data_IF_841237748278
#
_entry.id   IF_841237748278
#
_cell.length_a   1.000
_cell.length_b   1.000
_cell.length_c   1.000
_cell.angle_alpha   90.00
_cell.angle_beta   90.00
_cell.angle_gamma   90.00
#
_symmetry.space_group_name_H-M   'P 1'
#
loop_
_entity.id
_entity.type
_entity.pdbx_description
1 polymer ?
#
# COMPACT_ATOMS: atom_id res chain seq x y z
N UNK A 1 -24.03 -5.68 13.40
CA UNK A 1 -22.47 -5.15 12.66
C UNK A 1 -21.28 -5.90 13.68
N UNK A 2 -20.87 -5.42 14.78
CA UNK A 2 -19.59 -5.40 15.22
C UNK A 2 -19.17 -7.24 15.99
N UNK A 3 -20.40 -8.08 15.82
CA UNK A 3 -19.85 -9.58 16.12
C UNK A 3 -19.85 -9.78 14.42
N UNK A 4 -20.36 -9.62 13.51
CA UNK A 4 -19.40 -9.98 12.15
C UNK A 4 -18.21 -9.69 11.64
N UNK A 5 -18.15 -8.49 12.43
CA UNK A 5 -17.05 -8.05 12.07
C UNK A 5 -15.75 -8.77 12.66
N UNK A 6 -16.02 -9.27 14.26
CA UNK A 6 -14.80 -10.13 15.27
C UNK A 6 -14.94 -11.18 14.61
N UNK A 7 -16.22 -12.05 14.47
CA UNK A 7 -15.96 -13.13 13.89
C UNK A 7 -14.88 -13.34 12.77
N UNK A 8 -15.03 -12.12 11.40
CA UNK A 8 -14.12 -12.62 10.45
C UNK A 8 -12.59 -11.86 10.99
N UNK A 9 -12.50 -11.81 11.57
CA UNK A 9 -11.17 -11.25 12.64
C UNK A 9 -10.18 -12.53 13.40
N UNK A 10 -11.27 -13.11 13.93
CA UNK A 10 -10.70 -15.04 14.54
C UNK A 10 -10.39 -15.85 13.32
N UNK A 11 -11.15 -15.63 12.14
CA UNK A 11 -11.37 -16.65 11.21
C UNK A 11 -10.35 -16.01 10.72
N UNK A 12 -9.41 -15.29 10.24
CA UNK A 12 -8.11 -14.64 10.00
C UNK A 12 -7.37 -15.09 11.39
N UNK A 13 -7.16 -15.07 12.18
CA UNK A 13 -6.90 -15.27 13.35
C UNK A 13 -6.60 -16.65 13.05
N UNK A 14 -7.23 -17.67 13.13
CA UNK A 14 -6.97 -19.11 12.99
C UNK A 14 -6.17 -19.13 12.02
N UNK A 15 -6.36 -18.54 10.63
CA UNK A 15 -4.80 -18.62 9.57
C UNK A 15 -3.87 -18.44 9.39
N UNK A 16 -3.41 -17.32 10.77
CA UNK A 16 -2.26 -16.47 11.16
C UNK A 16 -1.78 -17.05 12.13
N UNK A 17 -2.45 -17.53 13.18
CA UNK A 17 -1.36 -17.42 14.51
C UNK A 17 -0.48 -18.59 14.50
N UNK A 18 -0.20 -19.83 13.69
CA UNK A 18 0.44 -20.65 13.72
C UNK A 18 1.92 -19.55 13.38
N UNK A 19 1.75 -18.74 12.69
CA UNK A 19 3.18 -17.65 12.20
C UNK A 19 3.09 -16.80 12.93
N UNK A 20 2.18 -15.75 13.18
CA UNK A 20 2.61 -14.79 14.37
C UNK A 20 3.15 -15.17 15.33
N UNK A 21 2.42 -16.00 16.48
CA UNK A 21 2.81 -16.38 17.16
C UNK A 21 4.25 -17.32 17.64
N UNK A 22 5.07 -17.94 17.04
CA UNK A 22 6.01 -18.01 17.28
C UNK A 22 7.47 -17.43 16.90
N UNK A 23 6.55 -16.44 15.98
CA UNK A 23 7.85 -15.37 15.40
C UNK A 23 7.36 -14.11 16.67
N UNK A 24 6.91 -13.54 17.54
CA UNK A 24 6.77 -13.20 18.67
C UNK A 24 7.27 -13.93 19.66
N UNK A 25 6.97 -15.54 20.08
CA UNK A 25 8.02 -15.86 20.74
C UNK A 25 9.19 -15.93 21.02
N UNK A 26 9.88 -16.31 19.53
CA UNK A 26 11.22 -15.88 19.28
C UNK A 26 11.66 -14.62 19.61
N UNK A 27 11.25 -13.05 19.91
CA UNK A 27 11.89 -12.41 20.66
C UNK A 27 11.51 -12.02 22.43
N UNK A 28 11.43 -12.94 22.79
CA UNK A 28 10.55 -13.29 24.49
C UNK A 28 9.52 -12.46 24.55
N UNK A 29 8.88 -12.24 23.35
CA UNK A 29 7.87 -11.94 23.81
C UNK A 29 6.17 -12.61 23.63
N UNK A 30 4.75 -11.83 24.61
CA UNK A 30 3.68 -12.44 24.65
C UNK A 30 3.25 -12.46 23.60
N UNK A 31 2.83 -13.72 23.31
CA UNK A 31 2.28 -14.25 21.80
C UNK A 31 0.56 -13.70 21.86
N UNK A 32 0.37 -13.22 23.11
CA UNK A 32 -1.27 -12.27 22.87
C UNK A 32 -1.22 -11.39 22.64
N UNK A 33 0.31 -10.68 21.91
CA UNK A 33 0.26 -9.53 21.61
C UNK A 33 -0.21 -9.48 19.94
N UNK A 34 -0.22 -10.58 19.62
CA UNK A 34 -0.82 -11.02 17.96
C UNK A 34 -2.37 -10.20 17.99
N UNK A 35 -3.04 -10.31 19.54
CA UNK A 35 -4.43 -9.20 19.75
C UNK A 35 -4.26 -7.95 19.07
N UNK A 36 -3.07 -6.85 19.07
CA UNK A 36 -2.56 -6.00 18.55
C UNK A 36 -3.19 -5.74 17.63
N UNK A 37 -2.44 -6.67 16.49
CA UNK A 37 -2.59 -6.67 15.15
C UNK A 37 -4.01 -7.07 14.49
N UNK A 38 -4.74 -7.21 15.65
CA UNK A 38 -6.33 -8.06 15.30
C UNK A 38 -7.22 -6.68 15.55
N UNK A 39 -6.49 -5.49 16.74
CA UNK A 39 -7.02 -4.23 16.89
C UNK A 39 -6.88 -3.51 15.89
N UNK A 40 -5.19 -3.88 15.63
CA UNK A 40 -4.88 -2.47 14.36
C UNK A 40 -5.97 -2.66 13.05
N UNK A 41 -6.15 -4.03 12.46
CA UNK A 41 -6.32 -4.61 11.04
C UNK A 41 -7.65 -5.18 10.71
N UNK A 42 -7.96 -6.30 11.97
CA UNK A 42 -8.46 -7.19 12.14
C UNK A 42 -7.80 -8.51 11.34
N UNK A 43 -6.19 -8.43 11.38
CA UNK A 43 -5.02 -9.17 10.67
C UNK A 43 -5.09 -9.03 9.20
N UNK A 44 -6.07 -8.00 8.57
CA UNK A 44 -6.11 -7.62 7.38
C UNK A 44 -4.79 -7.26 6.23
N UNK A 45 -3.98 -7.95 5.62
CA UNK A 45 -2.41 -7.81 5.09
C UNK A 45 -3.02 -6.45 3.75
N UNK A 46 -4.36 -6.53 3.80
CA UNK A 46 -4.35 -5.41 2.93
C UNK A 46 -5.14 -4.17 3.49
N UNK A 47 -5.09 -4.51 4.51
CA UNK A 47 -5.76 -2.84 5.23
C UNK A 47 -4.68 -1.62 5.35
N UNK A 48 -5.70 -0.56 4.58
CA UNK A 48 -4.43 0.98 4.46
C UNK A 48 -5.92 1.76 5.30
N UNK A 49 -5.32 2.41 6.36
CA UNK A 49 -5.85 3.20 7.20
C UNK A 49 -6.15 4.63 6.56
N UNK A 50 -6.38 5.91 7.13
CA UNK A 50 -6.60 7.41 6.49
C UNK A 50 -5.11 7.86 7.06
N UNK A 51 -4.53 7.62 7.79
CA UNK A 51 -3.44 7.69 8.09
C UNK A 51 -2.01 7.30 7.01
N UNK A 52 -2.17 6.31 6.08
CA UNK A 52 -1.41 5.59 5.65
C UNK A 52 -0.50 4.43 6.08
N UNK A 53 -1.07 3.95 7.51
CA UNK A 53 -0.66 2.18 7.79
C UNK A 53 -1.03 1.70 7.24
N UNK A 54 -0.03 0.66 6.80
CA UNK A 54 -0.67 -0.53 6.22
C UNK A 54 -0.56 -1.74 6.53
N UNK A 55 -1.18 -2.81 6.11
CA UNK A 55 -1.13 -4.53 6.45
C UNK A 55 -1.32 -4.54 7.57
N UNK A 56 -1.15 -6.00 8.28
CA UNK A 56 -1.90 -6.13 9.53
C UNK A 56 -1.22 -5.90 10.81
N UNK A 57 0.13 -5.10 10.83
CA UNK A 57 0.12 -4.74 12.11
C UNK A 57 0.55 -2.70 11.91
N UNK A 58 -0.48 -2.21 11.43
CA UNK A 58 -0.41 -0.97 10.92
C UNK A 58 0.53 -0.13 10.47
N UNK A 59 1.66 -0.78 9.80
CA UNK A 59 2.67 0.47 9.78
C UNK A 59 2.73 1.27 8.79
N UNK A 60 2.85 2.71 9.41
CA UNK A 60 3.45 3.59 8.76
C UNK A 60 4.76 3.99 8.10
N UNK A 61 5.16 4.16 6.98
CA UNK A 61 5.93 4.04 6.21
C UNK A 61 7.39 4.11 6.59
N UNK A 62 7.63 5.49 7.38
CA UNK A 62 8.52 5.89 7.81
C UNK A 62 9.04 4.89 9.44
N UNK A 63 8.17 4.29 10.46
CA UNK A 63 8.58 3.24 11.35
C UNK A 63 8.64 1.62 10.91
N UNK A 64 7.72 1.73 9.66
CA UNK A 64 8.08 0.40 9.08
C UNK A 64 10.05 0.28 8.14
N UNK A 65 10.25 1.46 7.66
CA UNK A 65 11.60 1.47 7.35
C UNK A 65 12.37 1.63 8.88
N UNK A 66 12.04 2.44 9.73
CA UNK A 66 13.19 2.21 10.50
C UNK A 66 13.50 0.39 11.44
N UNK A 67 12.04 -0.27 10.93
CA UNK A 67 11.98 -1.51 11.90
C UNK A 67 12.99 -2.56 10.19
N UNK A 68 13.20 -2.06 8.85
CA UNK A 68 13.57 -2.88 7.91
C UNK A 68 12.44 -3.26 6.82
N UNK A 69 11.40 -2.60 6.49
CA UNK A 69 10.61 -2.95 6.09
C UNK A 69 10.84 -2.30 5.01
N UNK A 70 10.72 -2.85 3.77
CA UNK A 70 11.03 -2.04 2.36
C UNK A 70 9.49 -1.92 1.69
N UNK A 71 9.36 -0.83 0.98
CA UNK A 71 8.69 -0.52 0.11
C UNK A 71 8.91 0.55 -1.01
N UNK A 72 8.63 0.30 -1.98
CA UNK A 72 8.78 0.75 -3.51
C UNK A 72 7.65 0.58 -4.64
N UNK A 73 7.85 0.26 -5.64
CA UNK A 73 6.96 0.35 -6.96
C UNK A 73 6.48 -1.22 -6.82
N UNK A 74 7.25 -2.17 -6.37
CA UNK A 74 7.10 -3.68 -6.69
C UNK A 74 6.40 -4.20 -5.87
N UNK A 75 7.01 -3.90 -4.56
CA UNK A 75 6.48 -4.70 -2.73
C UNK A 75 6.23 -3.30 -1.65
N UNK A 76 5.48 -3.54 -0.97
CA UNK A 76 5.31 -3.39 0.09
C UNK A 76 5.28 -4.11 1.19
N UNK A 77 6.40 -4.23 1.94
CA UNK A 77 6.21 -5.74 2.77
C UNK A 77 5.43 -5.51 4.13
N UNK A 78 5.30 -4.32 4.72
CA UNK A 78 4.41 -3.99 5.63
C UNK A 78 2.83 -4.91 5.63
N UNK A 79 2.83 -5.53 4.37
CA UNK A 79 1.72 -6.40 4.00
C UNK A 79 2.26 -8.24 4.29
N UNK A 80 3.21 -8.20 4.39
CA UNK A 80 3.59 -9.59 4.48
C UNK A 80 3.94 -10.15 5.74
N UNK A 81 3.00 -10.71 6.13
CA UNK A 81 2.87 -11.37 7.45
C UNK A 81 3.88 -11.59 8.27
N UNK A 82 5.49 -12.62 7.34
CA UNK A 82 5.95 -12.40 8.38
C UNK A 82 7.29 -11.93 8.27
N UNK A 83 7.50 -10.82 7.55
CA UNK A 83 8.66 -9.44 7.72
C UNK A 83 7.69 -8.72 8.94
N UNK A 84 6.48 -7.93 8.94
CA UNK A 84 5.90 -7.30 9.60
C UNK A 84 5.38 -7.64 10.80
N UNK A 85 5.51 -8.84 10.93
CA UNK A 85 5.53 -9.49 12.45
C UNK A 85 7.17 -9.54 12.58
N UNK A 86 7.87 -9.63 12.38
CA UNK A 86 9.33 -9.44 12.89
C UNK A 86 9.84 -7.93 13.41
N UNK A 87 9.16 -6.98 12.10
CA UNK A 87 9.00 -5.57 12.11
C UNK A 87 8.39 -5.71 13.78
N UNK A 88 7.32 -5.43 14.14
CA UNK A 88 6.47 -5.53 14.76
C UNK A 88 7.13 -6.11 16.08
N UNK A 89 7.98 -7.13 16.15
CA UNK A 89 8.17 -7.54 17.66
C UNK A 89 9.44 -6.66 18.09
N UNK A 90 10.09 -6.36 17.21
CA UNK A 90 11.08 -5.61 17.18
C UNK A 90 11.36 -4.19 17.79
N UNK A 91 9.90 -3.73 17.19
CA UNK A 91 9.23 -2.00 17.62
C UNK A 91 8.71 -2.46 19.08
N UNK A 92 7.97 -3.54 19.35
CA UNK A 92 7.35 -3.46 20.67
C UNK A 92 8.37 -4.45 21.38
N UNK A 93 9.49 -4.73 21.05
CA UNK A 93 10.57 -4.94 22.09
C UNK A 93 11.08 -3.76 22.99
N UNK A 94 11.34 -2.66 21.59
CA UNK A 94 12.04 -1.50 22.08
C UNK A 94 11.21 -0.57 22.88
N UNK A 95 9.88 -0.84 22.31
CA UNK A 95 8.79 0.08 23.52
C UNK A 95 8.66 -0.47 24.94
N UNK A 96 8.94 -1.85 24.97
CA UNK A 96 8.79 -2.49 26.23
C UNK A 96 10.32 -2.65 26.88
N UNK A 97 11.33 -2.13 26.22
CA UNK A 97 12.83 -1.54 26.76
C UNK A 97 12.59 -0.67 27.13
N UNK A 98 11.99 0.10 26.76
CA UNK A 98 11.82 1.56 27.33
C UNK A 98 10.93 2.13 28.46
N UNK A 99 9.90 1.20 28.39
CA UNK A 99 9.04 1.92 29.26
C UNK A 99 8.79 0.66 30.34
N UNK A 100 9.40 -0.23 30.20
CA UNK A 100 9.19 -1.72 31.45
C UNK A 100 7.89 -1.63 31.78
N UNK A 101 7.03 -1.72 30.97
CA UNK A 101 5.37 -1.90 31.54
C UNK A 101 5.01 -2.07 29.73
N UNK A 102 3.82 -3.04 29.79
CA UNK A 102 3.43 -3.82 28.68
C UNK A 102 2.26 -2.54 28.40
N UNK A 103 1.74 -1.78 29.03
CA UNK A 103 0.25 -0.92 29.05
C UNK A 103 0.56 -0.11 28.29
N UNK A 104 1.89 1.06 28.68
CA UNK A 104 2.78 2.17 28.08
C UNK A 104 3.10 1.74 26.79
N UNK A 105 3.65 0.27 26.78
CA UNK A 105 4.59 0.32 25.22
C UNK A 105 3.75 -0.38 24.22
N UNK A 106 2.07 -0.95 24.41
CA UNK A 106 0.92 -0.85 23.73
C UNK A 106 0.19 0.53 23.15
N UNK A 107 0.40 1.15 24.61
CA UNK A 107 -0.43 2.58 24.02
C UNK A 107 0.86 3.58 23.64
N UNK A 108 2.07 3.42 23.57
CA UNK A 108 3.33 4.04 22.54
C UNK A 108 3.20 2.93 21.31
N UNK A 109 2.71 2.09 20.82
CA UNK A 109 2.74 1.76 19.47
C UNK A 109 1.46 2.37 18.55
N UNK A 110 0.45 3.42 19.58
CA UNK A 110 -0.75 2.95 18.63
C UNK A 110 -0.70 5.16 18.92
N UNK A 111 -0.11 5.71 19.81
CA UNK A 111 -0.17 7.44 19.63
C UNK A 111 1.64 7.59 19.45
N UNK A 112 2.51 6.83 20.04
CA UNK A 112 3.95 7.14 19.21
C UNK A 112 4.65 7.16 21.07
N UNK A 113 5.54 6.59 20.84
CA UNK A 113 6.68 6.76 22.04
C UNK A 113 6.72 8.33 23.22
N UNK A 114 7.12 9.05 21.76
CA UNK A 114 7.31 10.49 22.53
C UNK A 114 5.99 11.13 23.28
N UNK A 115 4.70 10.74 22.83
CA UNK A 115 3.43 11.46 23.44
C UNK A 115 3.43 10.66 24.91
N UNK A 116 3.59 9.47 24.67
CA UNK A 116 3.66 8.63 26.19
C UNK A 116 4.72 9.70 26.98
N UNK A 117 6.27 9.58 26.85
CA UNK A 117 6.96 10.33 27.61
C UNK A 117 6.53 11.88 27.86
N UNK A 118 5.88 12.53 26.96
CA UNK A 118 5.51 13.63 27.35
C UNK A 118 4.40 13.47 28.89
N UNK A 119 3.32 12.42 28.31
CA UNK A 119 2.23 12.57 29.33
C UNK A 119 3.06 11.73 30.82
N UNK A 120 3.89 10.66 30.68
CA UNK A 120 4.64 10.72 32.27
C UNK A 120 5.20 12.02 32.80
N UNK A 121 5.77 12.24 32.21
CA UNK A 121 6.67 13.93 32.64
C UNK A 121 5.67 15.20 33.07
N UNK A 122 4.35 15.21 32.48
CA UNK A 122 3.32 16.11 33.03
C UNK A 122 2.65 15.50 33.75
N UNK A 123 2.55 14.08 34.22
CA UNK A 123 1.52 13.74 35.15
C UNK A 123 2.02 13.24 36.62
N UNK A 124 3.36 13.02 35.69
CA UNK A 124 4.43 12.57 37.01
C UNK A 124 4.24 10.45 37.92
N UNK A 125 3.30 10.16 36.93
CA UNK A 125 3.35 9.17 37.40
C UNK A 125 3.50 8.02 35.88
N UNK A 126 3.46 6.86 36.32
CA UNK A 126 3.37 5.89 34.92
C UNK A 126 2.56 5.30 34.98
N UNK A 127 1.70 5.14 36.02
CA UNK A 127 0.17 4.37 35.96
C UNK A 127 -0.70 4.75 34.57
N UNK A 128 -0.64 3.89 33.55
CA UNK A 128 -1.67 4.02 32.45
C UNK A 128 -2.99 4.14 32.68
N UNK A 129 -3.41 3.28 33.59
CA UNK A 129 -4.93 3.40 33.93
C UNK A 129 -5.17 4.71 34.22
N UNK A 130 -4.56 5.56 35.01
CA UNK A 130 -4.50 6.62 35.82
C UNK A 130 -4.21 8.26 34.67
N UNK A 131 -3.69 7.88 33.33
CA UNK A 131 -3.49 8.83 32.46
C UNK A 131 -4.79 9.37 32.01
N UNK A 132 -4.67 10.47 32.18
CA UNK A 132 -6.28 11.08 31.70
C UNK A 132 -5.50 12.24 30.50
N UNK A 133 -4.16 12.67 30.14
CA UNK A 133 -4.08 13.67 29.07
C UNK A 133 -3.21 12.87 28.11
N UNK A 134 -3.51 11.64 27.49
CA UNK A 134 -3.44 10.64 26.71
C UNK A 134 -4.96 10.50 25.91
N UNK A 135 -4.72 10.87 24.59
CA UNK A 135 -5.90 10.88 23.45
C UNK A 135 -7.13 9.75 24.19
N UNK A 136 -8.47 10.23 24.07
CA UNK A 136 -9.57 8.98 24.07
C UNK A 136 -8.84 7.67 24.13
N UNK A 137 -8.61 7.98 22.34
CA UNK A 137 -8.40 6.87 20.99
C UNK A 137 -7.53 5.80 22.01
N UNK A 138 -6.57 6.39 23.02
CA UNK A 138 -5.23 5.75 23.38
C UNK A 138 -5.60 5.11 24.73
N UNK A 139 -6.20 6.03 25.20
CA UNK A 139 -6.59 5.23 26.79
C UNK A 139 -7.95 3.86 26.34
N UNK A 140 -8.49 4.10 25.27
CA UNK A 140 -9.54 3.03 25.10
C UNK A 140 -8.70 1.36 24.15
N UNK A 141 -7.53 2.18 24.04
CA UNK A 141 -6.74 1.19 23.19
C UNK A 141 -6.36 -0.25 23.67
N UNK A 142 -5.60 -0.07 24.95
CA UNK A 142 -4.97 -0.91 25.81
C UNK A 142 -6.51 -1.69 26.13
N UNK A 143 -7.42 -1.21 26.77
CA UNK A 143 -8.92 -2.21 27.36
C UNK A 143 -9.17 -2.88 26.29
N UNK A 144 -9.18 -2.48 24.91
CA UNK A 144 -10.03 -2.97 23.44
C UNK A 144 -8.42 -4.16 23.24
N UNK A 145 -7.65 -3.81 23.16
CA UNK A 145 -6.91 -5.39 22.75
C UNK A 145 -7.02 -6.27 23.49
N UNK A 146 -6.43 -5.92 25.43
CA UNK A 146 -6.78 -6.92 26.40
C UNK A 146 -8.48 -7.71 26.02
N UNK A 147 -9.53 -6.79 26.04
CA UNK A 147 -10.99 -7.22 25.67
C UNK A 147 -10.42 -8.32 24.11
N UNK A 148 -10.25 -7.83 23.50
CA UNK A 148 -10.14 -9.32 21.98
C UNK A 148 -9.18 -10.26 22.70
N UNK A 149 -8.25 -10.57 23.40
CA UNK A 149 -7.42 -11.50 23.97
C UNK A 149 -8.12 -12.02 24.80
N UNK A 150 -9.11 -11.64 25.91
CA UNK A 150 -9.54 -12.39 26.58
C UNK A 150 -10.75 -13.34 25.35
N UNK A 151 -11.74 -12.60 25.04
CA UNK A 151 -12.37 -13.00 23.94
C UNK A 151 -11.81 -14.01 23.22
N UNK A 152 -10.67 -14.26 22.44
CA UNK A 152 -10.01 -14.77 21.45
C UNK A 152 -9.45 -16.16 22.30
N UNK A 153 -9.12 -16.20 23.97
CA UNK A 153 -9.16 -17.15 24.21
C UNK A 153 -9.74 -17.82 24.70
N UNK A 154 -11.23 -17.63 24.80
CA UNK A 154 -12.07 -18.44 24.99
C UNK A 154 -13.41 -17.90 23.79
N UNK A 155 -13.42 -18.20 22.38
CA UNK A 155 -14.36 -17.37 21.99
C UNK A 155 -16.05 -18.02 21.72
N UNK A 156 -16.21 -19.42 21.73
CA UNK A 156 -16.87 -19.96 22.73
C UNK A 156 -17.98 -19.12 23.09
N UNK A 157 -17.65 -19.15 24.44
CA UNK A 157 -17.81 -18.46 25.38
C UNK A 157 -18.77 -17.34 25.37
N UNK A 158 -18.42 -16.50 24.42
CA UNK A 158 -18.73 -15.27 23.97
C UNK A 158 -19.46 -15.26 22.86
N UNK A 159 -19.67 -16.55 21.85
CA UNK A 159 -20.77 -16.40 20.94
C UNK A 159 -20.06 -16.74 19.69
N UNK A 160 -18.73 -16.83 19.29
CA UNK A 160 -17.70 -17.16 18.14
C UNK A 160 -17.97 -18.02 17.80
N UNK A 161 -17.41 -18.76 16.87
CA UNK A 161 -16.72 -19.62 16.47
C UNK A 161 -15.59 -19.97 15.68
N UNK A 162 -14.72 -20.85 16.20
CA UNK A 162 -13.11 -20.29 15.26
C UNK A 162 -12.92 -21.81 14.85
N UNK A 163 -12.28 -21.99 13.75
CA UNK A 163 -12.22 -22.85 12.94
C UNK A 163 -10.97 -23.28 13.51
N UNK A 164 -10.62 -24.25 13.64
CA UNK A 164 -9.32 -25.05 14.24
C UNK A 164 -8.06 -23.81 13.47
N UNK A 165 -6.91 -24.01 13.96
CA UNK A 165 -5.78 -23.35 13.65
C UNK A 165 -5.59 -23.80 12.28
N UNK A 166 -5.44 -23.59 11.21
CA UNK A 166 -4.82 -23.94 9.94
C UNK A 166 -3.31 -23.17 10.23
N UNK A 167 -2.86 -24.07 9.59
CA UNK A 167 -1.23 -24.33 9.36
C UNK A 167 -1.55 -23.39 7.96
N UNK A 168 -0.69 -22.19 7.98
CA UNK A 168 0.14 -21.21 6.68
C UNK A 168 1.16 -21.84 6.48
N UNK A 169 1.26 -22.63 5.99
CA UNK A 169 2.80 -23.49 5.55
C UNK A 169 3.06 -23.41 4.35
N UNK A 170 3.55 -22.79 3.40
CA UNK A 170 4.08 -22.42 2.72
C UNK A 170 5.89 -22.95 2.53
N UNK A 171 6.08 -23.14 0.57
CA UNK A 171 7.93 -23.29 0.69
C UNK A 171 7.68 -21.87 -0.08
N UNK A 172 9.36 -21.77 -0.22
CA UNK A 172 9.88 -20.49 -1.53
C UNK A 172 10.73 -21.19 -1.92
N UNK A 173 10.29 -20.22 -3.42
CA UNK A 173 10.75 -20.50 -4.86
C UNK A 173 11.56 -19.17 -5.23
N UNK A 174 12.36 -19.00 -5.66
CA UNK A 174 13.61 -18.51 -6.42
C UNK A 174 12.99 -17.71 -8.00
N UNK A 175 12.75 -16.42 -7.96
CA UNK A 175 12.56 -15.78 -9.09
C UNK A 175 13.38 -14.84 -9.13
N UNK A 176 14.37 -15.12 -10.39
CA UNK A 176 15.59 -14.17 -10.95
C UNK A 176 14.72 -13.57 -11.40
N UNK A 177 13.50 -13.20 -12.27
CA UNK A 177 13.36 -12.09 -13.20
C UNK A 177 11.56 -11.69 -13.21
N UNK A 178 10.97 -11.12 -13.99
CA UNK A 178 9.72 -10.46 -13.82
C UNK A 178 8.91 -11.66 -14.23
N UNK A 179 7.95 -12.29 -13.26
CA UNK A 179 7.02 -13.12 -14.28
C UNK A 179 5.53 -12.75 -13.56
N UNK A 180 4.77 -13.17 -14.71
CA UNK A 180 3.26 -12.92 -14.26
C UNK A 180 3.10 -13.70 -13.36
N UNK A 181 2.19 -13.52 -12.18
CA UNK A 181 1.23 -14.23 -11.00
C UNK A 181 0.54 -15.24 -11.64
N UNK A 182 -0.08 -15.01 -12.49
CA UNK A 182 -1.49 -15.33 -13.00
C UNK A 182 -0.88 -17.03 -13.91
N UNK A 183 0.60 -16.30 -14.45
CA UNK A 183 1.39 -17.78 -15.46
C UNK A 183 1.84 -18.58 -14.08
N UNK A 184 2.48 -18.13 -13.43
CA UNK A 184 3.01 -18.82 -12.33
C UNK A 184 1.98 -19.72 -11.30
N UNK A 185 0.31 -19.12 -11.06
CA UNK A 185 -0.57 -20.00 -10.32
C UNK A 185 -0.68 -21.30 -11.45
N UNK A 186 -0.67 -20.88 -12.54
CA UNK A 186 -0.91 -21.76 -13.60
C UNK A 186 0.07 -22.97 -14.18
N UNK A 187 1.27 -22.85 -14.01
CA UNK A 187 2.69 -23.57 -13.98
C UNK A 187 2.36 -24.47 -12.88
N UNK A 188 2.45 -23.69 -11.75
CA UNK A 188 2.20 -24.63 -10.57
C UNK A 188 0.59 -25.18 -10.09
N UNK A 189 -0.21 -25.25 -10.98
CA UNK A 189 -1.51 -25.62 -10.79
C UNK A 189 -1.75 -25.56 -9.06
N UNK A 190 -1.80 -24.00 -9.09
CA UNK A 190 -2.67 -23.63 -7.74
C UNK A 190 -3.33 -22.18 -7.77
N UNK A 191 -4.19 -22.23 -7.21
CA UNK A 191 -5.16 -20.68 -7.60
C UNK A 191 -4.70 -19.68 -7.71
N UNK A 192 -4.85 -18.64 -8.70
CA UNK A 192 -4.09 -17.27 -7.91
C UNK A 192 -3.90 -16.32 -6.97
N UNK A 193 -5.49 -16.66 -6.01
CA UNK A 193 -6.16 -16.28 -5.15
C UNK A 193 -5.49 -16.67 -3.80
N UNK A 194 -4.97 -17.82 -3.53
CA UNK A 194 -4.27 -18.42 -2.96
C UNK A 194 -2.50 -17.85 -3.07
N UNK A 195 -1.95 -17.68 -4.50
CA UNK A 195 -1.08 -17.38 -4.64
C UNK A 195 -0.29 -15.77 -3.95
N UNK A 196 -1.65 -15.15 -4.38
CA UNK A 196 -2.09 -13.70 -4.02
C UNK A 196 -2.39 -13.29 -2.01
N UNK A 197 -2.57 -14.38 -1.78
CA UNK A 197 -2.63 -14.15 -0.41
C UNK A 197 -1.42 -14.39 0.79
N UNK A 198 -0.92 -15.73 0.05
CA UNK A 198 0.82 -15.77 0.48
C UNK A 198 1.74 -14.31 0.18
N UNK A 199 1.53 -14.02 -1.03
CA UNK A 199 2.18 -12.88 -1.58
C UNK A 199 1.73 -11.32 -1.56
N UNK A 200 1.01 -10.78 -0.13
CA UNK A 200 0.16 -10.01 -0.60
C UNK A 200 1.40 -8.44 -0.32
N UNK A 201 2.03 -8.30 -0.28
CA UNK A 201 3.20 -7.36 -0.39
C UNK A 201 3.35 -7.47 -1.98
N UNK A 202 3.31 -8.20 -2.57
CA UNK A 202 3.38 -7.62 -4.46
C UNK A 202 2.45 -6.98 -4.86
N UNK A 203 2.75 -5.58 -5.56
CA UNK A 203 1.87 -4.46 -5.88
C UNK A 203 1.40 -4.44 -7.00
N UNK A 204 2.15 -5.41 -8.40
CA UNK A 204 1.91 -4.98 -9.65
C UNK A 204 1.03 -6.46 -10.28
N UNK A 205 1.29 -7.96 -9.52
CA UNK A 205 0.46 -8.70 -9.89
C UNK A 205 1.99 -9.83 -10.84
N UNK A 206 3.18 -9.19 -10.57
CA UNK A 206 4.29 -9.69 -11.03
C UNK A 206 5.22 -9.93 -10.05
N UNK A 207 6.18 -10.52 -10.28
CA UNK A 207 7.41 -10.84 -9.45
C UNK A 207 8.39 -9.81 -9.62
N UNK A 208 9.11 -8.53 -8.47
CA UNK A 208 10.09 -7.86 -9.04
C UNK A 208 11.34 -7.87 -10.57
N UNK A 209 11.59 -7.41 -11.05
CA UNK A 209 12.62 -7.25 -11.84
C UNK A 209 14.06 -7.46 -10.78
N UNK A 210 14.41 -7.75 -10.10
CA UNK A 210 15.70 -7.45 -9.06
C UNK A 210 16.81 -8.49 -10.01
N UNK A 211 18.28 -8.16 -9.47
CA UNK A 211 19.59 -8.44 -9.65
C UNK A 211 19.58 -9.80 -7.97
N UNK A 212 18.92 -9.94 -7.13
CA UNK A 212 18.53 -10.86 -6.49
C UNK A 212 17.17 -11.37 -6.69
N UNK A 213 17.36 -12.96 -6.45
CA UNK A 213 15.90 -13.69 -6.58
C UNK A 213 14.70 -12.95 -5.95
N UNK A 214 13.76 -13.01 -6.28
CA UNK A 214 12.54 -12.94 -5.64
C UNK A 214 12.29 -14.01 -4.72
N UNK A 215 12.09 -14.08 -3.55
CA UNK A 215 11.76 -15.35 -2.84
C UNK A 215 9.85 -15.21 -2.49
N UNK A 216 9.47 -16.27 -3.47
CA UNK A 216 8.20 -15.86 -3.86
C UNK A 216 7.38 -17.17 -2.82
N UNK A 217 6.29 -17.06 -1.86
CA UNK A 217 5.93 -18.05 -0.91
C UNK A 217 4.92 -18.33 -2.52
N UNK A 218 4.92 -20.31 -2.15
CA UNK A 218 3.73 -21.08 -3.10
C UNK A 218 3.19 -21.58 -1.49
N UNK A 219 2.26 -22.43 -1.77
CA UNK A 219 1.35 -23.39 -0.99
C UNK A 219 2.38 -24.68 -1.14
N UNK A 220 2.58 -25.17 0.61
CA UNK A 220 3.12 -26.20 0.67
C UNK A 220 3.03 -27.73 -0.28
N UNK A 221 4.11 -28.30 -1.15
CA UNK A 221 4.07 -29.39 -2.00
C UNK A 221 3.89 -28.84 -3.23
N UNK A 222 3.80 -27.45 -3.72
CA UNK A 222 3.99 -26.56 -4.83
C UNK A 222 5.67 -26.07 -5.16
N UNK A 223 6.79 -26.13 -4.46
CA UNK A 223 7.65 -25.46 -4.63
C UNK A 223 8.56 -26.57 -5.57
N UNK A 224 8.24 -27.93 -5.47
CA UNK A 224 9.33 -28.95 -6.26
C UNK A 224 8.70 -29.10 -7.41
N UNK A 225 7.32 -28.82 -7.79
CA UNK A 225 6.44 -29.01 -8.73
C UNK A 225 7.21 -28.29 -10.04
N UNK A 226 7.69 -28.78 -10.97
CA UNK A 226 7.59 -28.51 -12.42
C UNK A 226 8.92 -26.97 -12.35
N UNK A 227 9.97 -27.18 -12.02
CA UNK A 227 11.08 -26.04 -12.38
C UNK A 227 11.45 -25.82 -13.90
N UNK A 228 11.17 -26.95 -14.86
CA UNK A 228 11.43 -26.71 -16.09
C UNK A 228 9.60 -26.50 -16.60
N UNK A 229 8.28 -26.06 -15.76
CA UNK A 229 7.34 -25.52 -16.25
C UNK A 229 8.08 -23.75 -15.82
N UNK A 230 8.28 -24.02 -15.00
CA UNK A 230 8.77 -22.12 -14.16
C UNK A 230 9.64 -21.47 -15.63
N UNK A 231 10.48 -22.65 -16.08
CA UNK A 231 11.39 -22.17 -17.24
C UNK A 231 11.03 -21.36 -18.17
N UNK A 232 9.91 -22.34 -18.46
CA UNK A 232 9.08 -21.74 -19.84
C UNK A 232 8.31 -20.40 -19.86
N UNK A 233 7.84 -20.26 -18.60
CA UNK A 233 7.49 -18.69 -17.99
C UNK A 233 8.30 -17.74 -19.02
N UNK A 234 7.62 -17.02 -20.14
CA UNK A 234 8.41 -15.76 -20.72
C UNK A 234 8.90 -14.81 -19.50
N UNK A 235 9.32 -13.69 -19.40
CA UNK A 235 9.60 -12.84 -18.75
C UNK A 235 7.89 -11.81 -19.26
N UNK A 236 7.38 -11.28 -17.94
CA UNK A 236 6.32 -10.57 -18.08
C UNK A 236 6.63 -9.29 -19.17
N UNK A 237 5.62 -9.48 -19.32
CA UNK A 237 5.18 -7.94 -20.76
C UNK A 237 3.73 -6.83 -20.10
N UNK A 238 3.40 -7.45 -19.12
CA UNK A 238 2.53 -6.73 -18.37
C UNK A 238 2.64 -5.49 -17.77
N UNK A 239 3.87 -5.24 -17.38
CA UNK A 239 4.92 -4.06 -16.84
C UNK A 239 5.87 -3.74 -17.89
N UNK A 240 5.52 -2.71 -19.09
CA UNK A 240 6.22 -1.97 -19.86
C UNK A 240 6.98 -1.29 -18.89
N UNK A 241 8.51 -1.87 -19.01
CA UNK A 241 9.75 -0.99 -18.32
C UNK A 241 10.38 -0.79 -19.37
N UNK A 242 10.78 0.64 -19.75
CA UNK A 242 11.87 0.94 -20.29
C UNK A 242 13.21 1.05 -19.64
N UNK A 243 14.21 0.44 -20.31
CA UNK A 243 15.46 0.69 -19.56
C UNK A 243 16.14 1.61 -20.03
N UNK A 244 16.87 3.41 -18.90
CA UNK A 244 17.02 3.85 -19.30
C UNK A 244 18.74 4.04 -18.83
N UNK A 245 19.67 4.25 -19.63
CA UNK A 245 20.86 4.47 -19.06
C UNK A 245 21.22 6.07 -19.07
N UNK A 246 21.72 6.71 -17.40
CA UNK A 246 21.96 8.20 -17.26
C UNK A 246 23.01 8.35 -18.43
N UNK A 247 22.56 9.37 -19.08
CA UNK A 247 23.93 10.27 -19.85
C UNK A 247 24.06 11.30 -18.83
N UNK A 248 25.59 12.06 -19.22
CA UNK A 248 26.12 13.24 -19.04
C UNK A 248 25.09 14.41 -18.85
N UNK A 249 24.82 15.18 -17.73
CA UNK A 249 23.61 16.30 -17.77
C UNK A 249 22.35 15.70 -17.50
N UNK A 250 22.12 14.29 -17.36
CA UNK A 250 20.82 14.18 -17.06
C UNK A 250 20.58 14.12 -15.52
N UNK A 251 19.26 14.61 -16.02
CA UNK A 251 18.77 14.45 -13.86
C UNK A 251 17.35 13.74 -13.86
N UNK A 252 16.62 12.96 -12.83
CA UNK A 252 15.70 12.45 -12.03
C UNK A 252 14.89 12.75 -12.97
N UNK A 253 14.36 14.33 -12.96
CA UNK A 253 13.32 14.82 -13.10
C UNK A 253 13.23 15.04 -14.53
N UNK A 254 14.34 15.45 -15.33
CA UNK A 254 14.12 15.46 -16.78
C UNK A 254 14.41 14.23 -17.28
N UNK A 255 14.66 13.02 -16.83
CA UNK A 255 14.12 11.16 -17.09
C UNK A 255 12.91 11.08 -17.27
N UNK A 256 11.97 11.54 -15.89
CA UNK A 256 11.30 11.23 -15.49
C UNK A 256 10.10 11.77 -16.76
N UNK A 257 10.27 13.24 -16.97
CA UNK A 257 9.78 14.27 -17.88
C UNK A 257 9.56 13.51 -19.36
N UNK A 258 10.91 13.21 -20.04
CA UNK A 258 11.04 12.48 -21.09
C UNK A 258 10.53 11.31 -21.36
N UNK A 259 9.96 10.30 -20.22
CA UNK A 259 9.40 8.80 -19.95
C UNK A 259 7.76 9.14 -19.67
N UNK A 260 7.21 10.23 -19.98
CA UNK A 260 6.06 10.64 -19.10
C UNK A 260 5.66 9.79 -17.67
N UNK A 261 6.34 9.38 -16.67
CA UNK A 261 6.52 9.11 -15.51
C UNK A 261 6.44 10.28 -14.72
N UNK A 262 6.08 9.85 -13.30
CA UNK A 262 5.89 10.74 -11.65
C UNK A 262 7.92 10.39 -11.72
N UNK A 263 8.40 11.35 -11.03
CA UNK A 263 9.29 11.35 -10.45
C UNK A 263 9.50 10.63 -9.08
N UNK A 264 8.44 10.44 -8.41
CA UNK A 264 8.35 9.71 -7.30
C UNK A 264 7.93 8.24 -7.85
N UNK A 265 7.68 7.71 -8.61
CA UNK A 265 7.45 6.50 -8.96
C UNK A 265 8.66 6.07 -9.80
N UNK A 266 9.84 7.21 -10.68
CA UNK A 266 10.47 6.77 -11.02
C UNK A 266 11.92 6.82 -10.05
N UNK A 267 11.79 6.96 -9.31
CA UNK A 267 13.17 7.42 -7.81
C UNK A 267 12.56 5.80 -6.81
N UNK A 268 11.41 5.14 -6.62
CA UNK A 268 10.61 3.93 -6.24
C UNK A 268 11.27 2.81 -6.86
N UNK A 269 10.71 2.95 -8.20
CA UNK A 269 10.89 1.78 -9.07
C UNK A 269 12.51 1.51 -9.18
N UNK A 270 13.18 2.22 -8.85
CA UNK A 270 14.75 1.91 -8.94
C UNK A 270 15.81 2.25 -7.60
N UNK A 271 14.77 2.35 -6.65
CA UNK A 271 14.92 2.14 -4.93
C UNK A 271 16.33 3.47 -4.49
N UNK A 272 16.16 4.65 -5.57
CA UNK A 272 16.98 5.74 -5.41
C UNK A 272 16.79 6.68 -4.51
N UNK A 273 17.86 6.30 -3.24
CA UNK A 273 17.96 6.38 -1.82
C UNK A 273 18.67 8.41 -2.19
N UNK A 274 19.28 8.76 -2.88
CA UNK A 274 19.48 10.13 -2.91
C UNK A 274 19.21 10.77 -4.27
N UNK A 275 17.96 11.27 -4.22
CA UNK A 275 17.67 11.93 -5.66
C UNK A 275 19.06 13.07 -6.65
N UNK A 276 19.26 13.43 -5.73
CA UNK A 276 20.56 14.27 -6.50
C UNK A 276 21.74 13.62 -6.78
N UNK A 277 21.85 12.45 -6.70
CA UNK A 277 23.55 11.38 -6.63
C UNK A 277 22.67 9.97 -8.25
N UNK A 278 23.07 10.59 -8.93
CA UNK A 278 22.94 9.71 -10.57
C UNK A 278 24.66 9.82 -11.09
N UNK A 279 24.63 8.74 -11.61
CA UNK A 279 25.89 8.02 -11.95
C UNK A 279 25.81 8.21 -13.37
N UNK A 280 26.22 8.68 -14.39
CA UNK A 280 26.41 8.58 -15.38
C UNK A 280 26.89 6.87 -15.90
N UNK A 281 25.96 6.39 -16.66
CA UNK A 281 25.94 4.77 -17.33
C UNK A 281 24.86 3.97 -16.15
N UNK A 282 24.38 4.58 -15.22
CA UNK A 282 23.85 4.03 -14.17
C UNK A 282 22.58 3.71 -15.14
N UNK A 283 21.75 2.43 -14.73
CA UNK A 283 20.83 1.68 -15.12
C UNK A 283 19.79 2.16 -14.57
N UNK A 284 18.68 2.32 -15.01
CA UNK A 284 16.94 2.90 -14.65
C UNK A 284 16.09 2.22 -14.87
N UNK A 285 14.90 1.54 -14.73
CA UNK A 285 13.86 0.73 -14.65
C UNK A 285 13.05 2.43 -14.54
N UNK A 286 12.22 2.28 -15.86
CA UNK A 286 11.14 3.12 -15.94
C UNK A 286 9.86 2.49 -16.17
N UNK A 287 9.13 2.74 -14.99
CA UNK A 287 7.34 2.29 -15.04
C UNK A 287 6.87 2.67 -15.65
N UNK A 288 6.69 2.51 -17.03
CA UNK A 288 5.60 2.23 -18.06
C UNK A 288 4.16 1.36 -17.90
N UNK A 289 3.17 1.47 -17.71
CA UNK A 289 2.35 0.76 -18.13
C UNK A 289 2.11 0.56 -19.53
N UNK A 290 1.74 -0.77 -19.95
CA UNK A 290 2.16 -1.24 -21.19
C UNK A 290 1.23 -0.31 -22.68
N UNK A 291 0.11 0.43 -21.92
CA UNK A 291 -0.83 1.42 -22.65
C UNK A 291 -0.54 2.47 -23.03
N UNK A 292 0.91 3.29 -22.73
CA UNK A 292 1.91 4.09 -22.54
C UNK A 292 2.96 4.11 -23.67
N UNK A 293 3.21 2.76 -23.99
CA UNK A 293 3.94 2.67 -25.27
C UNK A 293 3.86 3.00 -26.85
N UNK A 294 2.37 2.78 -26.83
CA UNK A 294 1.68 2.79 -28.05
C UNK A 294 1.32 4.29 -28.72
N UNK A 295 1.43 5.23 -28.14
CA UNK A 295 1.51 6.67 -28.10
C UNK A 295 2.23 7.38 -28.48
N UNK A 296 3.69 7.08 -29.42
CA UNK A 296 4.45 8.25 -29.34
C UNK A 296 4.55 8.30 -30.93
N UNK A 297 3.30 7.78 -31.44
CA UNK A 297 3.31 8.54 -32.85
C UNK A 297 2.45 9.56 -32.83
N UNK A 298 2.90 10.85 -32.69
CA UNK A 298 1.76 12.03 -33.14
C UNK A 298 0.94 11.83 -33.63
N UNK A 299 -0.14 11.56 -32.34
CA UNK A 299 -1.66 11.73 -32.16
C UNK A 299 -1.68 13.47 -32.51
N UNK A 300 -1.92 14.09 -33.16
CA UNK A 300 -2.76 15.23 -33.26
C UNK A 300 -3.89 15.02 -32.68
N UNK A 301 -4.10 16.13 -31.80
CA UNK A 301 -5.17 15.77 -30.89
C UNK A 301 -6.77 15.31 -31.65
N UNK A 302 -6.85 14.33 -31.01
CA UNK A 302 -8.48 13.82 -31.30
C UNK A 302 -9.61 13.94 -30.18
N UNK A 303 -9.68 15.09 -30.93
CA UNK A 303 -11.02 15.63 -30.20
C UNK A 303 -12.06 14.82 -29.63
N UNK A 304 -12.75 14.42 -28.27
CA UNK A 304 -13.58 13.55 -27.86
C UNK A 304 -14.89 14.11 -29.00
N UNK A 305 -15.60 13.04 -28.95
CA UNK A 305 -16.98 13.06 -29.36
C UNK A 305 -17.63 14.37 -28.91
N UNK A 306 -18.23 15.02 -29.43
CA UNK A 306 -19.30 16.38 -28.84
C UNK A 306 -20.70 15.44 -27.85
N UNK A 307 -21.02 15.67 -26.66
CA UNK A 307 -22.00 14.98 -25.98
C UNK A 307 -22.99 15.15 -26.87
N UNK A 308 -24.00 13.88 -27.37
CA UNK A 308 -25.83 14.11 -27.79
C UNK A 308 -26.28 15.19 -28.24
N UNK A 309 -26.83 15.39 -29.26
CA UNK A 309 -27.34 16.80 -29.96
C UNK A 309 -28.05 17.38 -29.00
N UNK A 310 -28.09 17.39 -27.50
CA UNK A 310 -28.84 18.15 -26.73
C UNK A 310 -28.28 19.18 -26.08
N UNK A 311 -26.51 19.49 -25.97
CA UNK A 311 -25.57 20.69 -25.44
C UNK A 311 -25.71 21.19 -26.58
N UNK A 312 -25.98 22.35 -26.03
CA UNK A 312 -24.30 24.15 -27.19
C UNK A 312 -23.44 24.15 -26.57
N UNK A 313 -22.29 24.37 -27.70
CA UNK A 313 -21.18 24.77 -27.42
C UNK A 313 -20.56 25.88 -27.41
N UNK A 314 -20.08 26.30 -26.16
CA UNK A 314 -19.91 27.51 -25.37
C UNK A 314 -18.24 27.76 -25.73
N UNK A 315 -17.84 28.86 -26.09
CA UNK A 315 -16.39 29.52 -26.11
C UNK A 315 -16.21 30.54 -24.62
N UNK A 316 -15.65 29.61 -23.27
CA UNK A 316 -15.09 30.84 -22.69
C UNK A 316 -13.65 30.49 -22.51
N UNK A 317 -13.23 32.30 -22.49
CA UNK A 317 -11.82 32.95 -22.45
C UNK A 317 -11.70 32.74 -20.83
N UNK A 318 -10.71 32.09 -20.28
CA UNK A 318 -10.16 32.14 -18.75
C UNK A 318 -9.64 34.00 -18.26
N UNK A 319 -10.32 34.13 -17.25
CA UNK A 319 -10.06 35.85 -16.79
C UNK A 319 -8.86 35.22 -15.78
N UNK A 320 -8.42 36.16 -15.21
CA UNK A 320 -7.42 36.68 -14.07
C UNK A 320 -7.92 35.78 -12.77
N UNK A 321 -7.99 35.14 -12.38
CA UNK A 321 -8.32 34.56 -10.94
C UNK A 321 -9.42 33.46 -11.19
N UNK A 322 -9.60 33.25 -12.27
CA UNK A 322 -10.50 32.22 -12.64
C UNK A 322 -10.00 31.04 -11.98
N UNK A 323 -10.55 29.62 -11.84
CA UNK A 323 -10.08 28.13 -11.40
C UNK A 323 -11.04 27.90 -12.43
N UNK A 324 -11.07 26.20 -12.44
CA UNK A 324 -12.08 25.13 -13.54
C UNK A 324 -13.07 25.48 -12.39
N UNK A 325 -13.13 25.25 -11.39
CA UNK A 325 -14.10 24.79 -10.21
C UNK A 325 -15.64 26.13 -10.40
N UNK A 326 -15.19 27.58 -10.27
CA UNK A 326 -15.94 29.01 -10.44
C UNK A 326 -16.68 28.42 -12.08
N UNK A 327 -15.30 28.23 -12.86
CA UNK A 327 -16.12 28.32 -14.42
C UNK A 327 -17.08 27.24 -14.78
N UNK A 328 -17.04 25.92 -14.27
CA UNK A 328 -17.46 24.64 -13.76
C UNK A 328 -19.14 24.98 -13.54
N UNK A 329 -18.77 25.52 -12.21
CA UNK A 329 -20.23 25.99 -11.38
C UNK A 329 -21.42 27.80 -12.38
N UNK A 330 -20.48 28.41 -12.84
CA UNK A 330 -20.63 29.46 -13.81
C UNK A 330 -21.78 28.71 -15.08
N UNK A 331 -21.43 27.48 -15.29
CA UNK A 331 -22.04 27.01 -16.54
C UNK A 331 -22.91 25.71 -16.25
N UNK A 332 -23.23 25.15 -14.74
CA UNK A 332 -23.99 24.18 -14.50
C UNK A 332 -23.70 22.91 -14.74
N UNK A 333 -21.75 22.65 -14.80
CA UNK A 333 -20.86 21.80 -15.21
C UNK A 333 -20.13 21.32 -14.18
N UNK A 334 -19.28 20.15 -14.36
CA UNK A 334 -18.40 20.23 -13.57
C UNK A 334 -16.89 20.55 -14.02
N UNK A 335 -16.52 20.73 -13.39
CA UNK A 335 -14.55 20.74 -13.20
C UNK A 335 -14.37 19.61 -14.32
N UNK A 336 -14.18 18.44 -14.25
CA UNK A 336 -14.11 17.30 -14.36
C UNK A 336 -14.51 17.20 -16.34
N UNK A 337 -15.38 17.67 -16.50
CA UNK A 337 -16.09 17.53 -17.69
C UNK A 337 -15.68 18.74 -18.61
N UNK A 338 -15.27 19.70 -17.89
CA UNK A 338 -14.22 21.19 -18.73
C UNK A 338 -13.16 20.52 -18.89
N UNK A 339 -12.30 19.66 -18.15
CA UNK A 339 -10.70 18.94 -18.31
C UNK A 339 -11.16 18.45 -19.85
N UNK A 340 -12.24 17.10 -19.59
CA UNK A 340 -12.34 16.44 -20.28
C UNK A 340 -12.25 16.64 -21.51
N UNK A 341 -13.40 17.93 -21.82
CA UNK A 341 -13.79 18.72 -23.24
C UNK A 341 -12.66 19.60 -23.80
N UNK A 342 -11.25 19.73 -23.42
CA UNK A 342 -10.53 20.49 -23.36
C UNK A 342 -9.09 19.41 -23.31
N UNK A 343 -9.34 18.29 -23.17
CA UNK A 343 -7.55 17.92 -22.86
C UNK A 343 -6.98 17.91 -21.84
N UNK A 344 -7.80 19.12 -20.82
CA UNK A 344 -6.98 19.42 -19.54
C UNK A 344 -6.70 18.05 -18.89
N UNK A 345 -5.66 17.65 -18.21
CA UNK A 345 -4.83 16.57 -17.22
C UNK A 345 -5.03 17.32 -15.60
N UNK A 346 -5.78 16.44 -14.65
CA UNK A 346 -6.12 16.82 -13.44
C UNK A 346 -4.22 17.11 -13.27
N UNK A 347 -4.94 18.60 -12.16
CA UNK A 347 -3.61 19.00 -11.80
C UNK A 347 -3.33 20.44 -12.52
N UNK A 348 -3.52 20.40 -13.93
CA UNK A 348 -3.12 21.18 -15.36
C UNK A 348 -3.81 22.57 -14.87
N UNK A 349 -2.77 23.18 -14.74
CA UNK A 349 -3.24 24.91 -14.91
C UNK A 349 -4.21 25.71 -15.91
N UNK A 350 -4.95 26.53 -15.54
CA UNK A 350 -5.45 27.11 -16.71
C UNK A 350 -4.82 28.43 -16.45
N UNK A 351 -4.53 29.30 -17.68
CA UNK A 351 -4.38 30.80 -17.34
C UNK A 351 -5.08 31.91 -17.99
N UNK A 352 -4.94 33.00 -17.51
CA UNK A 352 -5.85 34.49 -18.52
C UNK A 352 -5.76 33.71 -19.73
N UNK A 353 -6.85 34.22 -20.66
CA UNK A 353 -6.57 34.43 -22.11
C UNK A 353 -6.66 32.80 -22.51
N UNK A 354 -6.58 31.86 -22.26
CA UNK A 354 -6.91 30.68 -22.65
C UNK A 354 -8.71 30.61 -22.85
N UNK A 355 -8.71 29.76 -24.29
CA UNK A 355 -10.00 29.25 -24.55
C UNK A 355 -10.44 28.04 -23.92
N UNK A 356 -11.41 27.78 -23.24
CA UNK A 356 -12.17 26.72 -23.25
C UNK A 356 -13.09 26.04 -23.92
N UNK A 357 -13.56 25.27 -24.53
CA UNK A 357 -14.65 24.68 -25.02
C UNK A 357 -15.70 24.32 -23.51
N UNK A 358 -16.65 24.49 -23.47
CA UNK A 358 -17.70 24.17 -22.08
C UNK A 358 -19.12 23.82 -23.01
N UNK A 359 -19.71 22.75 -22.56
CA UNK A 359 -21.06 22.14 -23.13
C UNK A 359 -21.97 22.36 -22.20
N UNK A 360 -23.36 23.13 -22.48
CA UNK A 360 -24.33 23.82 -21.84
C UNK A 360 -25.69 22.86 -22.26
N UNK A 361 -26.40 22.51 -21.82
CA UNK A 361 -27.50 22.03 -21.88
C UNK A 361 -28.45 23.35 -22.58
N UNK A 362 -29.12 22.79 -24.05
CA UNK A 362 -29.93 23.15 -24.70
C UNK A 362 -31.26 24.04 -23.60
N UNK A 363 -31.52 25.07 -23.32
CA UNK A 363 -32.90 25.39 -22.65
C UNK A 363 -33.47 24.87 -23.77
N UNK A 364 -34.57 23.98 -24.00
CA UNK A 364 -35.96 23.70 -24.16
C UNK A 364 -36.74 24.58 -23.86
N UNK A 365 -37.04 25.89 -24.16
CA UNK A 365 -37.97 27.01 -24.39
C UNK A 365 -39.23 26.21 -24.24
#
# INVERSE_FOLDING_TARGET
>A
RKHKEFQLWLDRYSFYATTIRPILASYGLPEELIYLAMIESGLNTKAYSYAHAVGPWQFISATGRRYGLKRDWWVDERRDVVKSTHAAAKYLKDLHDEFDDWYLAMASYNTGESRVRRTIRREGHRDYWRMITLPRQTRNYVATVLAAAIIGSDPESYGFHVDELTDWEYEVIDIDRSLDLDKIALALRVNYKDLKTFNPELRQGVTPPSKKPYLLKVPLGKGTINTNAMASIPTSDKIDYQVHYVRRGETLSVIARKYNVSLTKLVQANRIKNRNRLSVGQKLVIPAPKNYASTSTKTTGTKSSPPATDYAKKTYTVKKGDTLGQIAENFNTSAKRIRHWNGLRYGQHIYPGQKLTIYTKKNNG
#
